data_IF_489621818501
#
_entry.id   IF_489621818501
#
_cell.length_a   1.000
_cell.length_b   1.000
_cell.length_c   1.000
_cell.angle_alpha   90.00
_cell.angle_beta   90.00
_cell.angle_gamma   90.00
#
_symmetry.space_group_name_H-M   'P 1'
#
loop_
_entity.id
_entity.type
_entity.pdbx_description
1 polymer ?
#
# COMPACT_ATOMS: atom_id res chain seq x y z
N UNK A 1 -62.81 -19.96 1.24
CA UNK A 1 -64.21 -18.85 0.95
C UNK A 1 -63.81 -18.53 -0.65
N UNK A 2 -64.66 -18.53 -1.57
CA UNK A 2 -65.64 -19.23 -2.08
C UNK A 2 -65.67 -19.37 -3.23
N UNK A 3 -66.25 -20.58 -3.74
CA UNK A 3 -67.29 -21.05 -5.23
C UNK A 3 -66.79 -19.41 -6.62
N UNK A 4 -66.47 -20.51 -7.55
CA UNK A 4 -67.45 -21.26 -8.25
C UNK A 4 -68.52 -20.49 -9.20
N UNK A 5 -68.60 -20.77 -10.72
CA UNK A 5 -69.58 -20.58 -11.70
C UNK A 5 -68.98 -18.98 -12.74
N UNK A 6 -69.41 -19.27 -13.67
CA UNK A 6 -69.83 -19.89 -14.58
C UNK A 6 -69.80 -19.44 -16.06
N UNK A 7 -69.55 -20.48 -17.13
CA UNK A 7 -69.64 -20.55 -18.37
C UNK A 7 -70.68 -20.44 -18.95
N UNK A 8 -71.21 -19.46 -19.43
CA UNK A 8 -72.67 -19.52 -20.71
C UNK A 8 -73.53 -17.91 -20.61
N UNK A 9 -73.75 -17.41 -21.83
CA UNK A 9 -74.02 -18.05 -23.14
C UNK A 9 -74.28 -16.71 -23.84
N UNK A 10 -74.37 -17.24 -25.36
CA UNK A 10 -74.77 -16.67 -26.54
C UNK A 10 -75.65 -14.84 -26.27
N UNK A 11 -75.17 -14.62 -27.58
CA UNK A 11 -76.21 -13.78 -28.54
C UNK A 11 -74.99 -13.81 -30.03
N UNK A 12 -75.35 -14.37 -31.04
CA UNK A 12 -75.26 -13.59 -31.83
C UNK A 12 -76.45 -12.53 -32.26
N UNK A 13 -76.32 -11.68 -32.32
CA UNK A 13 -77.53 -10.76 -32.93
C UNK A 13 -76.45 -9.28 -33.49
N UNK A 14 -76.87 -9.53 -35.19
CA UNK A 14 -75.98 -8.51 -35.57
C UNK A 14 -77.70 -7.64 -35.83
N UNK A 15 -78.03 -6.30 -35.54
CA UNK A 15 -78.41 -5.08 -35.47
C UNK A 15 -77.78 -5.00 -36.69
N UNK A 16 -77.77 -4.94 -38.22
CA UNK A 16 -77.84 -4.40 -39.13
C UNK A 16 -78.41 -2.75 -39.10
N UNK A 17 -77.64 -1.97 -39.69
CA UNK A 17 -77.49 -0.79 -40.45
C UNK A 17 -77.69 0.58 -39.36
N UNK A 18 -77.44 1.53 -39.92
CA UNK A 18 -77.54 3.04 -40.34
C UNK A 18 -76.88 3.85 -38.81
N UNK A 19 -75.59 4.71 -38.91
CA UNK A 19 -75.62 5.78 -38.89
C UNK A 19 -74.15 5.96 -39.67
N UNK A 20 -74.35 6.30 -41.14
CA UNK A 20 -73.50 7.28 -41.97
C UNK A 20 -73.65 8.37 -41.84
N UNK A 21 -72.66 7.85 -40.66
CA UNK A 21 -71.71 9.70 -40.33
C UNK A 21 -70.34 9.06 -41.15
N UNK A 22 -70.98 10.37 -42.46
CA UNK A 22 -69.47 10.34 -43.51
C UNK A 22 -68.88 10.31 -43.04
N UNK A 23 -68.00 9.13 -42.55
CA UNK A 23 -66.31 9.29 -41.97
C UNK A 23 -65.45 10.02 -42.45
N UNK A 24 -65.52 11.57 -42.04
CA UNK A 24 -64.23 12.49 -42.85
C UNK A 24 -63.06 11.69 -42.95
N UNK A 25 -62.41 11.01 -43.88
CA UNK A 25 -61.08 10.55 -44.30
C UNK A 25 -60.15 11.37 -44.06
N UNK A 26 -60.40 12.23 -44.55
CA UNK A 26 -59.61 13.97 -44.54
C UNK A 26 -59.37 14.22 -43.41
N UNK A 27 -60.17 14.40 -42.10
CA UNK A 27 -59.70 14.76 -40.91
C UNK A 27 -59.24 13.32 -40.11
N UNK A 28 -59.53 12.20 -40.15
CA UNK A 28 -58.59 11.43 -39.92
C UNK A 28 -57.26 11.12 -40.07
N UNK A 29 -56.84 11.38 -41.70
CA UNK A 29 -55.60 11.57 -42.32
C UNK A 29 -55.00 12.81 -41.39
N UNK A 30 -55.25 14.01 -41.46
CA UNK A 30 -54.96 14.85 -40.70
C UNK A 30 -54.74 14.70 -39.26
N UNK A 31 -55.47 14.26 -38.33
CA UNK A 31 -55.25 13.81 -37.21
C UNK A 31 -54.10 12.54 -37.19
N UNK A 32 -54.54 11.46 -37.92
CA UNK A 32 -53.00 11.00 -37.80
C UNK A 32 -51.45 11.23 -38.10
N UNK A 33 -51.50 12.46 -39.09
CA UNK A 33 -50.45 12.87 -39.73
C UNK A 33 -49.72 14.21 -38.34
N UNK A 34 -51.17 14.42 -37.52
CA UNK A 34 -50.59 15.30 -36.17
C UNK A 34 -50.29 14.80 -35.19
N UNK A 35 -50.76 13.59 -35.24
CA UNK A 35 -50.26 12.42 -34.24
C UNK A 35 -48.54 12.29 -34.43
N UNK A 36 -48.49 11.65 -35.31
CA UNK A 36 -47.36 11.62 -36.08
C UNK A 36 -45.97 12.25 -35.80
N UNK A 37 -46.36 13.55 -35.92
CA UNK A 37 -45.79 14.61 -35.62
C UNK A 37 -45.51 14.79 -33.99
N UNK A 38 -46.43 14.76 -33.65
CA UNK A 38 -46.29 14.79 -32.00
C UNK A 38 -45.45 13.64 -31.40
N UNK A 39 -45.37 12.81 -32.13
CA UNK A 39 -44.39 11.28 -31.75
C UNK A 39 -43.05 11.67 -32.32
N UNK A 40 -42.52 12.17 -33.58
CA UNK A 40 -41.82 12.69 -33.96
C UNK A 40 -40.86 13.28 -32.94
N UNK A 41 -41.92 14.78 -32.64
CA UNK A 41 -41.76 15.62 -31.66
C UNK A 41 -40.57 15.08 -30.41
N UNK A 42 -41.92 13.96 -29.90
CA UNK A 42 -41.52 13.58 -28.34
C UNK A 42 -39.99 12.43 -28.14
N UNK A 43 -40.01 11.91 -29.78
CA UNK A 43 -38.91 11.20 -29.39
C UNK A 43 -37.55 12.12 -29.94
N UNK A 44 -37.69 13.21 -30.86
CA UNK A 44 -36.23 14.01 -30.86
C UNK A 44 -35.95 14.40 -29.30
N UNK A 45 -37.31 15.28 -28.27
CA UNK A 45 -36.93 15.39 -27.45
C UNK A 45 -36.38 14.65 -26.21
N UNK A 46 -37.14 13.29 -26.61
CA UNK A 46 -36.29 12.16 -25.57
C UNK A 46 -34.71 11.80 -26.05
N UNK A 47 -34.55 12.11 -27.59
CA UNK A 47 -33.41 11.37 -27.52
C UNK A 47 -32.48 12.45 -27.25
N UNK A 48 -32.42 13.71 -27.44
CA UNK A 48 -31.94 14.81 -27.13
C UNK A 48 -31.48 14.76 -26.25
N UNK A 49 -32.39 14.62 -24.28
CA UNK A 49 -32.23 14.54 -22.91
C UNK A 49 -31.69 12.92 -23.02
N UNK A 50 -31.38 12.16 -23.98
CA UNK A 50 -30.77 11.07 -23.57
C UNK A 50 -29.52 11.36 -24.12
N UNK A 51 -29.29 12.14 -25.13
CA UNK A 51 -27.87 12.81 -25.33
C UNK A 51 -26.88 13.33 -24.15
N UNK A 52 -27.96 13.88 -24.04
CA UNK A 52 -27.03 15.66 -23.02
C UNK A 52 -26.77 14.18 -21.71
N UNK A 53 -27.85 12.89 -21.35
CA UNK A 53 -27.55 12.32 -20.05
C UNK A 53 -26.21 11.57 -20.16
N UNK A 54 -25.89 11.12 -21.48
CA UNK A 54 -24.80 10.24 -22.08
C UNK A 54 -23.46 10.94 -22.04
N UNK A 55 -23.37 12.16 -22.54
CA UNK A 55 -22.06 13.12 -22.31
C UNK A 55 -21.81 13.51 -20.77
N UNK A 56 -22.96 13.98 -20.05
CA UNK A 56 -22.61 14.11 -18.67
C UNK A 56 -21.95 12.90 -18.00
N UNK A 57 -22.76 11.41 -18.73
CA UNK A 57 -22.15 10.28 -18.08
C UNK A 57 -21.05 10.19 -18.09
N UNK A 58 -20.40 10.25 -19.74
CA UNK A 58 -19.32 10.58 -19.94
C UNK A 58 -17.75 11.14 -19.55
N UNK A 59 -18.56 12.35 -19.19
CA UNK A 59 -17.81 13.93 -18.59
C UNK A 59 -17.42 13.15 -17.44
N UNK A 60 -18.78 12.34 -16.72
CA UNK A 60 -18.49 12.34 -15.23
C UNK A 60 -17.33 11.08 -15.07
N UNK A 61 -17.37 9.75 -15.85
CA UNK A 61 -16.56 8.90 -16.36
C UNK A 61 -15.55 9.26 -16.46
N UNK A 62 -14.88 9.89 -17.25
CA UNK A 62 -13.71 10.97 -17.83
C UNK A 62 -12.64 11.30 -16.69
N UNK A 63 -13.77 12.04 -15.59
CA UNK A 63 -13.13 12.71 -14.24
C UNK A 63 -13.06 11.67 -12.75
N UNK A 64 -13.93 11.18 -12.78
CA UNK A 64 -13.91 9.97 -11.93
C UNK A 64 -12.41 8.99 -12.18
N UNK A 65 -11.81 8.48 -13.49
CA UNK A 65 -11.24 8.18 -13.83
C UNK A 65 -9.97 9.05 -13.31
N UNK A 66 -9.58 9.95 -13.40
CA UNK A 66 -8.90 11.07 -13.96
C UNK A 66 -8.45 11.25 -12.46
N UNK A 67 -9.38 11.45 -11.37
CA UNK A 67 -9.19 11.70 -10.28
C UNK A 67 -9.11 9.92 -9.34
N UNK A 68 -9.33 8.68 -9.77
CA UNK A 68 -9.00 7.54 -9.69
C UNK A 68 -7.87 7.36 -9.61
N UNK A 69 -7.05 7.86 -10.87
CA UNK A 69 -5.49 7.42 -11.46
C UNK A 69 -4.47 8.63 -10.45
N UNK A 70 -5.28 9.64 -9.86
CA UNK A 70 -4.16 10.28 -9.27
C UNK A 70 -4.43 10.16 -7.85
N UNK A 71 -5.52 9.65 -7.37
CA UNK A 71 -5.75 9.03 -6.10
C UNK A 71 -4.86 8.18 -5.86
N UNK A 72 -4.92 6.85 -6.61
CA UNK A 72 -3.59 5.85 -6.78
C UNK A 72 -2.45 6.36 -6.73
N UNK A 73 -1.90 7.35 -7.40
CA UNK A 73 -0.95 7.64 -7.64
C UNK A 73 -0.24 8.47 -6.20
N UNK A 74 -1.34 9.12 -5.80
CA UNK A 74 -0.96 9.68 -3.76
C UNK A 74 -0.42 9.33 -3.35
N UNK A 75 -1.71 7.79 -3.40
CA UNK A 75 -1.50 6.65 -2.08
C UNK A 75 0.07 5.71 -2.45
N UNK A 76 0.35 5.69 -3.42
CA UNK A 76 1.47 4.81 -3.74
C UNK A 76 2.49 6.16 -3.27
N UNK A 77 2.80 7.50 -3.29
CA UNK A 77 3.47 8.07 -2.67
C UNK A 77 3.69 7.85 -1.47
N UNK A 78 2.25 8.21 -1.22
CA UNK A 78 2.42 8.49 0.72
C UNK A 78 2.73 6.94 1.03
N UNK A 79 2.48 6.18 0.26
CA UNK A 79 2.77 4.61 0.86
C UNK A 79 4.05 4.25 1.10
N UNK A 80 4.75 4.85 -0.06
CA UNK A 80 6.54 5.02 -0.04
C UNK A 80 7.13 5.97 1.34
N UNK A 81 6.22 7.22 1.17
CA UNK A 81 6.86 7.93 2.33
C UNK A 81 6.69 7.19 3.90
N UNK A 82 5.31 6.71 3.98
CA UNK A 82 5.31 5.85 5.25
C UNK A 82 6.09 4.70 5.57
N UNK A 83 6.56 3.89 4.67
CA UNK A 83 7.96 3.14 4.51
C UNK A 83 9.11 3.52 4.89
N UNK A 84 9.61 4.29 3.85
CA UNK A 84 10.90 5.32 3.96
C UNK A 84 10.75 5.39 6.03
N UNK A 85 9.65 6.31 6.63
CA UNK A 85 9.44 6.91 7.86
C UNK A 85 9.34 5.51 8.64
N UNK A 86 8.92 4.47 8.67
CA UNK A 86 8.77 2.96 9.29
C UNK A 86 10.63 2.75 9.58
N UNK A 87 11.01 2.51 8.08
CA UNK A 87 12.61 1.70 8.28
C UNK A 87 13.57 3.07 8.99
N UNK A 88 13.56 4.50 8.89
CA UNK A 88 14.20 5.29 9.70
C UNK A 88 13.89 5.30 11.15
N UNK A 89 12.60 4.99 11.61
CA UNK A 89 12.18 4.64 13.28
C UNK A 89 12.94 3.41 13.73
N UNK A 90 13.21 2.13 12.45
CA UNK A 90 13.56 1.12 12.88
C UNK A 90 15.22 1.05 13.16
N UNK A 91 15.61 1.84 11.89
CA UNK A 91 17.40 2.45 11.54
C UNK A 91 17.61 2.73 13.24
N UNK A 92 16.37 3.91 13.76
CA UNK A 92 17.31 4.63 15.01
C UNK A 92 16.93 3.76 16.10
N UNK A 93 16.32 2.59 16.09
CA UNK A 93 15.87 2.03 17.24
C UNK A 93 16.85 0.83 17.32
N UNK A 94 17.66 0.27 16.36
CA UNK A 94 18.27 -1.02 16.36
C UNK A 94 19.78 0.12 16.57
N UNK A 95 19.93 0.93 16.04
CA UNK A 95 20.93 1.87 16.64
C UNK A 95 21.28 2.20 17.99
N UNK A 96 20.23 2.47 18.59
CA UNK A 96 20.54 3.12 20.54
C UNK A 96 20.22 1.47 20.85
N UNK A 97 19.86 0.47 20.68
CA UNK A 97 20.23 -0.80 21.30
C UNK A 97 21.46 -1.41 21.12
N UNK A 98 22.18 -1.71 19.49
CA UNK A 98 23.52 -2.10 18.99
C UNK A 98 24.72 -1.29 19.35
N UNK A 99 24.28 0.16 19.56
CA UNK A 99 25.41 0.88 19.39
C UNK A 99 25.64 1.48 18.44
N UNK A 100 25.67 0.90 17.28
CA UNK A 100 25.72 1.12 15.52
C UNK A 100 25.23 2.73 15.25
N UNK A 101 25.96 3.38 14.01
CA UNK A 101 24.82 4.76 13.64
C UNK A 101 24.07 4.00 12.93
N UNK A 102 22.64 5.03 13.14
CA UNK A 102 21.49 4.52 12.15
C UNK A 102 21.83 4.84 10.82
N UNK A 103 23.16 5.45 10.21
CA UNK A 103 23.32 5.70 8.81
C UNK A 103 24.00 4.74 8.39
N UNK A 104 24.57 3.32 9.15
CA UNK A 104 25.68 2.31 8.51
C UNK A 104 24.20 1.28 8.09
N UNK A 105 23.52 1.42 9.10
CA UNK A 105 22.05 0.25 9.04
C UNK A 105 21.84 0.14 7.96
N UNK A 106 21.91 -0.89 7.25
CA UNK A 106 20.49 -1.31 6.30
C UNK A 106 19.76 -2.16 6.45
N UNK A 107 18.54 -2.29 5.36
CA UNK A 107 17.41 -3.10 5.74
C UNK A 107 15.85 -2.55 5.18
N UNK A 108 15.57 -3.48 4.46
CA UNK A 108 13.81 -2.79 3.98
C UNK A 108 12.82 -3.50 5.42
N UNK A 109 13.11 -4.32 6.26
CA UNK A 109 12.64 -4.71 7.19
C UNK A 109 13.65 -4.63 8.91
N UNK A 110 12.38 -4.75 9.64
CA UNK A 110 13.04 -4.45 11.22
C UNK A 110 14.48 -5.82 10.97
N UNK A 111 14.16 -6.91 10.62
CA UNK A 111 14.83 -8.44 11.10
C UNK A 111 16.34 -7.63 10.07
N UNK A 112 16.20 -7.55 8.61
CA UNK A 112 17.13 -7.05 7.83
C UNK A 112 18.16 -6.03 8.57
N UNK A 113 17.95 -5.29 9.21
CA UNK A 113 18.30 -4.62 10.37
C UNK A 113 18.73 -4.38 11.32
N UNK A 114 18.21 -5.40 11.88
CA UNK A 114 19.23 -6.17 13.62
C UNK A 114 19.95 -6.85 13.32
N UNK A 115 19.58 -8.26 11.58
CA UNK A 115 20.65 -8.79 11.20
C UNK A 115 22.12 -8.23 10.83
N UNK A 116 21.68 -7.06 10.39
CA UNK A 116 22.69 -6.09 10.06
C UNK A 116 23.60 -5.76 10.82
N UNK A 117 23.06 -4.95 11.35
CA UNK A 117 23.84 -4.79 13.17
C UNK A 117 24.47 -5.47 13.83
N UNK A 118 23.98 -6.34 14.20
CA UNK A 118 24.96 -8.13 14.45
C UNK A 118 25.73 -8.29 13.77
N UNK A 119 25.70 -8.29 12.77
CA UNK A 119 26.92 -8.24 11.79
C UNK A 119 28.18 -7.19 12.05
N UNK A 120 27.47 -6.54 12.59
CA UNK A 120 28.63 -5.19 12.69
C UNK A 120 28.85 -4.69 14.27
N UNK A 121 28.30 -5.62 15.37
CA UNK A 121 28.79 -5.50 16.49
C UNK A 121 30.35 -5.98 16.76
N UNK A 122 30.56 -7.39 16.42
CA UNK A 122 31.86 -7.31 16.69
C UNK A 122 32.90 -6.29 16.41
N UNK A 123 32.28 -5.94 14.83
CA UNK A 123 33.41 -4.66 14.65
C UNK A 123 33.80 -3.38 15.32
N UNK A 124 32.71 -2.96 15.66
CA UNK A 124 32.43 -2.01 16.50
C UNK A 124 32.99 -1.38 18.05
N UNK A 125 32.50 -3.15 18.77
CA UNK A 125 33.31 -3.12 20.09
C UNK A 125 34.67 -4.75 19.81
N UNK A 126 35.47 -4.14 18.94
CA UNK A 126 36.48 -5.64 19.23
C UNK A 126 36.95 -5.56 20.57
N UNK A 127 36.72 -6.73 20.54
CA UNK A 127 36.92 -7.63 22.28
C UNK A 127 38.56 -7.17 22.45
N UNK A 128 38.72 -7.16 23.68
CA UNK A 128 40.10 -6.40 24.05
C UNK A 128 41.36 -7.54 23.71
N UNK A 129 41.81 -7.69 22.98
CA UNK A 129 43.20 -8.57 22.80
C UNK A 129 43.97 -8.06 23.84
N UNK A 130 43.71 -8.59 25.27
CA UNK A 130 44.46 -8.56 26.29
C UNK A 130 46.37 -9.32 25.51
N UNK A 131 46.99 -8.95 25.85
CA UNK A 131 48.37 -9.65 25.44
C UNK A 131 48.59 -10.91 26.24
N UNK A 132 48.71 -11.85 25.59
CA UNK A 132 48.74 -13.47 26.58
C UNK A 132 49.95 -13.61 26.37
N UNK A 133 50.22 -13.36 28.41
CA UNK A 133 50.74 -13.39 29.41
C UNK A 133 51.32 -14.87 29.45
N UNK A 134 51.69 -15.26 29.01
CA UNK A 134 52.40 -16.90 29.22
C UNK A 134 52.85 -17.17 31.08
N UNK A 135 52.10 -17.27 31.73
CA UNK A 135 52.45 -17.21 33.08
C UNK A 135 52.86 -16.03 33.80
N UNK A 136 51.28 -15.19 34.68
CA UNK A 136 52.14 -13.93 35.31
C UNK A 136 52.48 -14.36 36.78
N UNK A 137 52.54 -15.35 36.80
CA UNK A 137 53.35 -15.80 38.38
C UNK A 137 55.16 -16.61 37.98
N UNK A 138 54.83 -16.08 36.69
CA UNK A 138 56.46 -17.29 37.02
C UNK A 138 57.41 -15.83 36.63
N UNK A 139 58.24 -15.88 37.85
CA UNK A 139 59.01 -15.04 38.44
C UNK A 139 60.59 -15.50 36.95
N UNK A 140 61.06 -14.62 36.62
CA UNK A 140 62.33 -15.08 35.42
C UNK A 140 63.41 -15.52 36.41
N UNK A 141 63.52 -16.34 36.21
CA UNK A 141 65.06 -17.30 36.83
C UNK A 141 66.53 -16.62 36.48
N UNK A 142 66.31 -15.54 37.19
CA UNK A 142 67.65 -15.06 37.21
C UNK A 142 68.25 -14.44 38.34
N UNK A 143 69.43 -14.57 38.21
CA UNK A 143 70.11 -14.03 39.92
C UNK A 143 69.12 -13.22 40.34
N UNK A 144 68.63 -12.92 41.40
CA UNK A 144 68.41 -11.99 41.95
C UNK A 144 69.26 -10.48 42.42
N UNK A 145 68.67 -9.67 41.88
CA UNK A 145 69.29 -8.19 42.31
C UNK A 145 70.47 -8.12 43.09
N UNK A 146 69.57 -9.00 44.49
CA UNK A 146 70.57 -9.05 45.43
C UNK A 146 71.58 -10.42 45.35
N UNK A 147 71.53 -11.13 44.59
CA UNK A 147 72.78 -12.04 44.21
C UNK A 147 73.72 -10.98 43.14
N UNK A 148 73.12 -10.42 42.47
CA UNK A 148 74.84 -10.17 41.77
C UNK A 148 75.35 -8.79 42.21
N UNK A 149 74.56 -8.64 43.46
CA UNK A 149 74.62 -6.86 44.42
C UNK A 149 76.21 -7.84 45.19
N UNK A 150 75.73 -9.31 45.36
CA UNK A 150 76.28 -9.64 46.33
C UNK A 150 78.00 -9.97 45.99
N UNK A 151 77.87 -10.62 44.37
CA UNK A 151 78.73 -11.02 43.58
C UNK A 151 79.16 -9.87 43.00
N UNK A 152 79.45 -8.50 43.06
CA UNK A 152 79.73 -7.25 42.44
C UNK A 152 80.35 -7.15 43.87
N UNK A 153 79.95 -6.91 44.82
CA UNK A 153 80.11 -6.64 46.72
C UNK A 153 81.65 -7.87 46.73
N UNK A 154 81.18 -8.76 46.73
CA UNK A 154 82.88 -9.40 46.49
C UNK A 154 83.25 -9.84 45.92
N UNK A 155 83.43 -9.13 44.52
CA UNK A 155 84.53 -8.80 43.51
C UNK A 155 85.36 -7.60 43.65
N UNK A 156 85.16 -6.81 44.28
CA UNK A 156 84.96 -5.18 44.77
C UNK A 156 86.26 -5.30 45.92
N UNK A 157 85.15 -6.20 47.09
CA UNK A 157 85.86 -6.35 48.04
C UNK A 157 87.04 -7.84 48.14
N UNK A 158 87.37 -8.57 47.49
CA UNK A 158 88.10 -9.53 46.76
C UNK A 158 88.38 -10.38 48.50
N UNK A 159 87.27 -10.99 49.06
CA UNK A 159 87.15 -12.20 50.05
C UNK A 159 88.05 -13.53 49.47
N UNK A 160 89.32 -12.94 49.25
CA UNK A 160 90.51 -14.45 49.05
C UNK A 160 90.27 -15.20 50.40
N UNK A 161 89.23 -16.42 50.36
CA UNK A 161 89.90 -17.57 50.97
C UNK A 161 89.31 -18.75 50.94
#
# INVERSE_FOLDING_TARGET
>A
MADDTGTQNENADEPQGTQDESTDWEAKYKEAVAQSRKWEDRAKASFADFEELKKLKEAQMSDAEKTAKRIAELEQENAGYKAAQQQEQWRTQVAKKTGAPADVLRGTSLEEIEAHAASLEPLLHPAPKLPHVSDPAKQPSGKTADEEAKAWVSRLFGEDK
#
